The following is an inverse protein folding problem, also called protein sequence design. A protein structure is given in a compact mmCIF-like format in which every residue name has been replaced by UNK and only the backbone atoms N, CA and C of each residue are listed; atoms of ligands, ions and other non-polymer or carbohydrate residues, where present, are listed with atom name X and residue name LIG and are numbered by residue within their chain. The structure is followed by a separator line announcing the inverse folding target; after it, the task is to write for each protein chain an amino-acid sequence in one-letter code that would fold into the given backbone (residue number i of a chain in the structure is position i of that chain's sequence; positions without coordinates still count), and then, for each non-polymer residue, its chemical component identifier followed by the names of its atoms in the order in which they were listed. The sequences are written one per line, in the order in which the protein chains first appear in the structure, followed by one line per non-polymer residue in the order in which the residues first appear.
data_IF_907311043007
#
_entry.id   IF_907311043007
#
_cell.length_a   1.000
_cell.length_b   1.000
_cell.length_c   1.000
_cell.angle_alpha   90.00
_cell.angle_beta   90.00
_cell.angle_gamma   90.00
#
_symmetry.space_group_name_H-M   'P 1'
#
loop_
_entity.id
_entity.type
_entity.pdbx_description
1 polymer ?
#
# COMPACT_ATOMS: atom_id res chain seq x y z
N UNK A 1 -17.49 -24.65 -11.95
CA UNK A 1 -17.70 -23.95 -10.58
C UNK A 1 -17.02 -23.25 -9.81
N UNK A 2 -17.51 -21.96 -9.66
CA UNK A 2 -16.63 -20.23 -9.54
C UNK A 2 -16.27 -20.87 -8.17
N UNK A 3 -15.17 -20.51 -7.61
CA UNK A 3 -15.12 -20.26 -5.77
C UNK A 3 -16.02 -19.45 -5.27
N UNK A 4 -16.26 -19.98 -4.35
CA UNK A 4 -16.93 -18.90 -3.20
C UNK A 4 -16.01 -17.94 -3.02
N UNK A 5 -15.79 -16.54 -3.26
CA UNK A 5 -15.00 -15.32 -2.36
C UNK A 5 -16.16 -14.64 -1.39
N UNK A 6 -16.02 -14.75 0.05
CA UNK A 6 -17.15 -14.02 0.85
C UNK A 6 -16.61 -12.53 1.14
N UNK A 7 -17.26 -11.72 1.45
CA UNK A 7 -17.42 -10.37 1.90
C UNK A 7 -16.36 -10.72 3.23
N UNK A 8 -15.58 -10.00 3.53
CA UNK A 8 -14.89 -9.47 4.51
C UNK A 8 -15.41 -8.35 5.39
N UNK A 9 -16.50 -8.85 6.34
CA UNK A 9 -17.10 -7.16 6.97
C UNK A 9 -16.14 -7.20 8.02
N UNK A 10 -15.96 -5.68 8.26
CA UNK A 10 -14.72 -5.50 9.19
C UNK A 10 -15.32 -4.20 10.25
N UNK A 11 -14.92 -4.24 11.66
CA UNK A 11 -14.59 -3.72 12.56
C UNK A 11 -16.39 -3.73 13.70
N UNK A 12 -16.38 -3.57 14.96
CA UNK A 12 -14.97 -3.26 16.02
C UNK A 12 -14.68 -4.24 17.44
N UNK A 13 -13.33 -3.77 17.59
CA UNK A 13 -12.88 -4.35 18.70
C UNK A 13 -13.45 -5.46 19.70
N UNK A 14 -12.65 -6.76 19.68
CA UNK A 14 -12.14 -7.73 20.69
C UNK A 14 -13.16 -8.72 20.49
N UNK A 15 -11.79 -10.12 20.38
CA UNK A 15 -12.11 -11.20 21.45
C UNK A 15 -10.62 -11.91 20.05
N UNK A 16 -10.28 -12.21 21.70
CA UNK A 16 -9.09 -12.81 21.93
C UNK A 16 -8.77 -14.22 21.16
N UNK A 17 -8.03 -14.95 20.51
CA UNK A 17 -7.39 -16.22 20.56
C UNK A 17 -8.64 -17.58 20.41
N UNK A 18 -8.71 -18.33 19.73
CA UNK A 18 -8.65 -19.87 19.77
C UNK A 18 -7.56 -20.40 18.45
N UNK A 19 -6.59 -21.17 19.15
CA UNK A 19 -5.42 -22.06 18.67
C UNK A 19 -5.92 -22.72 16.81
N UNK A 20 -5.04 -22.87 16.26
CA UNK A 20 -4.92 -24.05 16.25
C UNK A 20 -3.30 -24.46 15.26
N UNK A 21 -2.69 -25.16 15.68
CA UNK A 21 -1.09 -25.50 15.50
C UNK A 21 -1.18 -26.30 13.70
N UNK A 22 -0.11 -25.85 12.74
CA UNK A 22 -0.26 -26.82 11.45
C UNK A 22 1.24 -26.48 10.90
N UNK A 23 2.28 -27.32 11.10
CA UNK A 23 3.29 -27.57 10.13
C UNK A 23 3.48 -27.38 8.86
N UNK A 24 4.50 -27.17 8.33
CA UNK A 24 4.93 -27.78 7.35
C UNK A 24 6.25 -27.40 6.91
N UNK A 25 7.53 -27.90 6.86
CA UNK A 25 9.00 -28.04 6.90
C UNK A 25 8.78 -28.47 5.43
N UNK A 26 10.10 -27.72 4.69
CA UNK A 26 10.61 -28.02 3.35
C UNK A 26 12.02 -27.06 3.38
N UNK A 27 12.78 -27.61 4.03
CA UNK A 27 14.25 -27.96 3.47
C UNK A 27 14.56 -27.91 1.80
N UNK A 28 15.18 -27.73 0.70
CA UNK A 28 16.77 -27.25 0.43
C UNK A 28 17.22 -26.66 -0.57
N UNK A 29 17.73 -25.88 -0.38
CA UNK A 29 18.98 -25.27 -2.33
C UNK A 29 19.92 -24.06 -1.82
N UNK A 30 20.92 -24.82 -1.82
CA UNK A 30 21.80 -24.30 -2.17
C UNK A 30 22.33 -23.38 -3.22
N UNK A 31 23.09 -21.91 -3.16
CA UNK A 31 23.99 -21.45 -4.56
C UNK A 31 23.37 -20.52 -5.32
N UNK A 32 23.37 -19.29 -5.55
CA UNK A 32 23.49 -18.75 -7.21
C UNK A 32 23.81 -17.29 -6.43
N UNK A 33 24.44 -16.42 -7.18
CA UNK A 33 25.12 -14.93 -7.27
C UNK A 33 24.23 -14.39 -6.85
N UNK A 34 24.49 -12.78 -6.39
CA UNK A 34 23.85 -11.88 -6.09
C UNK A 34 23.02 -11.11 -7.54
N UNK A 35 21.67 -11.20 -7.58
CA UNK A 35 21.24 -10.43 -8.21
C UNK A 35 21.74 -8.80 -7.32
N UNK A 36 22.40 -8.08 -8.69
CA UNK A 36 22.06 -6.63 -8.59
C UNK A 36 21.18 -6.40 -8.81
N UNK A 37 20.08 -5.44 -8.40
CA UNK A 37 18.44 -5.07 -8.47
C UNK A 37 18.97 -3.71 -8.62
N UNK A 38 19.06 -3.60 -10.10
CA UNK A 38 19.21 -2.00 -10.85
C UNK A 38 18.14 -1.22 -10.38
N UNK A 39 17.91 -0.91 -9.38
CA UNK A 39 16.94 0.33 -9.03
C UNK A 39 17.04 1.36 -9.90
N UNK A 40 16.52 1.55 -10.94
CA UNK A 40 16.50 2.31 -12.33
C UNK A 40 14.91 3.58 -11.90
N UNK A 41 15.30 4.22 -11.12
CA UNK A 41 14.06 5.44 -11.01
C UNK A 41 14.51 6.08 -12.34
N UNK A 42 13.40 5.86 -13.73
CA UNK A 42 13.84 6.89 -14.80
C UNK A 42 12.93 7.87 -14.66
N UNK A 43 13.08 8.87 -13.84
CA UNK A 43 11.88 9.99 -14.27
C UNK A 43 12.09 10.35 -15.18
N UNK A 44 11.02 10.39 -16.07
CA UNK A 44 10.25 10.83 -17.54
C UNK A 44 8.73 12.21 -16.98
N UNK A 45 9.24 13.32 -17.37
CA UNK A 45 8.72 14.33 -16.95
C UNK A 45 8.23 14.92 -18.93
N UNK A 46 6.92 14.55 -19.18
CA UNK A 46 6.61 15.30 -20.29
C UNK A 46 5.03 15.74 -20.01
N UNK A 47 4.52 17.13 -20.76
CA UNK A 47 3.55 16.97 -20.43
C UNK A 47 2.92 16.75 -21.60
N UNK A 48 1.22 16.27 -20.97
CA UNK A 48 0.29 15.53 -21.65
C UNK A 48 0.64 14.24 -22.18
N UNK A 49 2.21 13.38 -22.61
CA UNK A 49 2.05 11.61 -22.82
C UNK A 49 3.00 10.93 -22.19
N UNK A 50 3.02 10.44 -21.34
CA UNK A 50 4.46 9.55 -21.05
C UNK A 50 4.40 8.77 -21.96
N UNK A 51 5.47 9.80 -22.45
CA UNK A 51 6.47 8.88 -23.92
C UNK A 51 7.77 8.69 -23.19
N UNK A 52 8.42 7.21 -22.72
CA UNK A 52 9.69 7.24 -21.90
C UNK A 52 9.66 5.57 -21.99
N UNK A 53 10.51 5.17 -23.22
CA UNK A 53 11.06 3.96 -23.26
C UNK A 53 10.14 2.76 -23.08
N UNK A 54 10.38 2.17 -24.32
CA UNK A 54 9.78 0.77 -24.81
C UNK A 54 9.66 -0.15 -23.30
N UNK A 55 10.32 0.28 -22.22
CA UNK A 55 10.46 -0.57 -20.87
C UNK A 55 10.88 0.05 -19.88
N UNK A 56 9.91 -0.35 -18.93
CA UNK A 56 10.04 0.32 -17.31
C UNK A 56 9.38 -0.74 -16.42
N UNK A 57 10.27 -1.12 -15.44
CA UNK A 57 9.85 -1.78 -13.94
C UNK A 57 8.45 -1.42 -13.54
N UNK A 58 8.17 -0.59 -13.15
CA UNK A 58 7.30 0.44 -12.69
C UNK A 58 6.86 1.80 -13.10
N UNK A 59 5.80 1.99 -12.90
CA UNK A 59 5.32 3.75 -12.90
C UNK A 59 5.02 4.51 -11.78
N UNK A 60 5.41 5.98 -11.58
CA UNK A 60 5.16 6.44 -10.76
C UNK A 60 4.71 7.86 -11.05
N UNK A 61 3.14 7.30 -10.44
CA UNK A 61 2.46 8.95 -10.59
C UNK A 61 2.69 9.68 -9.31
N UNK A 62 2.52 10.86 -8.80
CA UNK A 62 2.83 11.69 -7.90
C UNK A 62 1.38 12.56 -7.54
N UNK A 63 0.90 12.40 -6.56
CA UNK A 63 -0.06 12.95 -6.03
C UNK A 63 -1.86 12.00 -6.60
N UNK A 64 -1.46 11.04 -6.45
CA UNK A 64 -2.40 10.64 -7.64
C UNK A 64 -2.51 9.18 -7.91
N UNK A 65 -3.40 8.35 -8.01
CA UNK A 65 -3.55 7.27 -8.38
C UNK A 65 -4.38 6.86 -9.40
N UNK A 66 -4.32 5.78 -9.80
CA UNK A 66 -5.18 4.90 -11.50
C UNK A 66 -6.67 4.77 -10.64
N UNK A 67 -7.57 4.76 -11.18
CA UNK A 67 -9.05 4.63 -10.92
C UNK A 67 -9.41 3.04 -10.60
N UNK A 68 -8.95 2.44 -12.28
CA UNK A 68 -8.95 1.04 -12.12
C UNK A 68 -7.47 0.47 -11.63
N UNK A 69 -7.63 -1.23 -11.52
CA UNK A 69 -6.19 -2.36 -11.51
C UNK A 69 -5.79 -2.61 -12.56
N UNK A 70 -4.52 -2.09 -12.65
CA UNK A 70 -3.60 -1.85 -13.47
C UNK A 70 -2.61 -3.47 -13.93
N UNK A 71 -2.18 -3.99 -15.06
CA UNK A 71 -1.82 -5.45 -15.39
C UNK A 71 -0.15 -4.30 -15.27
N UNK A 72 0.25 -3.42 -15.08
CA UNK A 72 1.76 -3.28 -14.87
C UNK A 72 2.01 -2.89 -13.55
N UNK A 73 3.01 -2.97 -12.87
CA UNK A 73 3.60 -2.59 -11.61
C UNK A 73 3.61 -0.77 -11.64
N UNK A 74 3.37 -0.42 -10.01
CA UNK A 74 3.18 1.50 -10.02
C UNK A 74 3.43 1.48 -8.56
N UNK A 75 4.27 3.15 -8.46
CA UNK A 75 4.14 3.31 -7.14
C UNK A 75 3.91 4.80 -7.05
N UNK A 76 2.59 4.78 -6.41
CA UNK A 76 2.24 6.11 -5.64
C UNK A 76 3.33 6.99 -5.22
N UNK A 77 3.32 7.90 -5.41
CA UNK A 77 4.50 8.74 -4.11
C UNK A 77 3.67 9.98 -3.47
N UNK A 78 3.86 10.32 -2.12
CA UNK A 78 3.23 11.33 -2.20
C UNK A 78 3.90 11.92 -0.89
N UNK A 79 4.12 12.93 -0.28
CA UNK A 79 4.19 13.41 1.11
C UNK A 79 2.55 13.30 2.12
N UNK A 80 3.05 13.16 3.55
CA UNK A 80 1.67 13.02 4.63
C UNK A 80 1.35 14.36 4.17
N UNK A 81 1.79 15.90 4.43
CA UNK A 81 1.17 16.99 3.84
C UNK A 81 1.26 16.89 2.33
N UNK A 82 1.22 18.32 2.29
CA UNK A 82 1.25 19.09 0.86
C UNK A 82 2.70 19.40 0.00
N UNK A 83 4.18 19.41 1.23
CA UNK A 83 5.31 18.77 0.31
C UNK A 83 5.95 17.81 0.72
N UNK A 84 7.11 17.53 -0.04
CA UNK A 84 8.00 16.41 0.83
C UNK A 84 8.77 16.87 1.51
N UNK A 85 9.58 18.51 1.21
CA UNK A 85 9.99 18.89 2.72
C UNK A 85 9.37 19.53 3.90
N UNK A 86 10.22 19.51 4.50
CA UNK A 86 9.40 20.33 5.90
C UNK A 86 8.99 21.48 5.70
N UNK A 87 7.40 21.61 5.61
CA UNK A 87 6.76 22.59 5.82
C UNK A 87 6.30 23.35 7.00
N UNK A 88 7.58 24.24 7.79
CA UNK A 88 6.40 24.91 9.19
C UNK A 88 5.03 25.93 9.27
N UNK A 89 4.62 25.63 7.77
CA UNK A 89 3.39 26.61 7.50
C UNK A 89 2.48 25.59 7.62
N UNK A 90 2.43 24.14 7.36
CA UNK A 90 1.74 22.99 7.59
C UNK A 90 0.99 23.00 8.46
N UNK A 91 0.00 22.75 8.82
CA UNK A 91 -0.81 22.62 10.13
C UNK A 91 -1.44 21.47 9.99
N UNK A 92 -1.96 20.84 11.08
CA UNK A 92 -2.53 19.82 11.14
C UNK A 92 -3.73 19.20 10.25
N UNK A 93 -4.53 20.36 9.79
CA UNK A 93 -4.89 19.99 8.52
C UNK A 93 -4.33 20.34 6.96
N UNK A 94 -3.54 20.17 6.62
CA UNK A 94 -2.84 19.94 5.90
C UNK A 94 -2.07 18.53 5.21
N UNK A 95 -2.24 17.55 6.97
CA UNK A 95 -1.73 16.35 6.61
C UNK A 95 -2.91 15.28 6.78
N UNK A 96 -2.48 14.23 5.51
CA UNK A 96 -3.56 13.39 6.21
C UNK A 96 -3.82 12.47 7.23
N UNK A 97 -4.99 12.84 7.92
CA UNK A 97 -5.11 11.83 9.23
C UNK A 97 -4.78 10.71 8.90
N UNK A 98 -4.71 9.46 10.34
CA UNK A 98 -4.07 7.86 9.99
C UNK A 98 -5.33 6.97 9.41
N UNK A 99 -6.64 7.32 9.77
CA UNK A 99 -7.73 7.01 8.94
C UNK A 99 -7.48 7.04 7.12
N UNK A 100 -7.53 8.46 6.90
CA UNK A 100 -7.15 8.65 5.06
C UNK A 100 -5.85 8.57 4.66
N UNK A 101 -5.05 8.18 5.42
CA UNK A 101 -3.67 7.27 5.17
C UNK A 101 -3.81 5.68 4.79
N UNK A 102 -4.75 5.65 5.53
CA UNK A 102 -4.65 3.72 5.53
C UNK A 102 -5.74 3.37 4.65
N UNK A 103 -6.68 4.07 4.21
CA UNK A 103 -7.72 4.12 3.21
C UNK A 103 -7.02 4.57 1.87
N UNK A 104 -6.02 5.47 1.39
CA UNK A 104 -5.30 5.35 0.73
C UNK A 104 -4.22 4.65 0.21
N UNK A 105 -3.69 4.37 1.17
CA UNK A 105 -3.06 2.92 1.00
C UNK A 105 -3.44 1.93 0.63
N UNK A 106 -4.32 1.21 1.10
CA UNK A 106 -5.48 0.19 0.98
C UNK A 106 -6.14 -0.28 -0.40
N UNK A 107 -6.45 1.50 -1.23
CA UNK A 107 -6.73 1.71 -2.58
C UNK A 107 -5.72 1.47 -3.43
N UNK A 108 -4.20 2.12 -3.11
CA UNK A 108 -3.38 1.69 -3.92
C UNK A 108 -2.76 0.45 -3.92
N UNK A 109 -2.54 -0.50 -2.78
CA UNK A 109 -2.66 -1.84 -2.98
C UNK A 109 -3.63 -2.48 -3.44
N UNK A 110 -5.08 -2.38 -3.40
CA UNK A 110 -5.62 -3.14 -4.07
C UNK A 110 -5.40 -3.05 -5.44
N UNK A 111 -5.45 -2.24 -6.28
CA UNK A 111 -4.86 -1.47 -7.18
C UNK A 111 -3.70 -2.11 -8.06
N UNK A 112 -2.92 -2.81 -7.91
CA UNK A 112 -1.80 -3.25 -7.97
C UNK A 112 -0.32 -2.55 -7.78
N UNK A 113 -0.72 -1.57 -7.10
CA UNK A 113 0.67 -0.16 -6.67
C UNK A 113 0.71 -0.42 -5.31
N UNK A 114 2.03 0.34 -5.13
CA UNK A 114 2.84 0.35 -4.12
C UNK A 114 3.01 1.81 -3.60
N UNK A 115 2.82 1.89 -2.31
CA UNK A 115 2.83 3.73 -1.56
C UNK A 115 4.29 4.17 -1.08
N UNK A 116 4.81 4.77 -2.27
CA UNK A 116 5.71 5.87 -1.04
C UNK A 116 5.67 6.89 -0.68
N UNK A 117 5.88 6.89 0.93
CA UNK A 117 5.14 7.92 2.14
C UNK A 117 6.29 8.63 2.12
N UNK A 118 6.76 9.76 1.23
CA UNK A 118 7.64 10.63 2.22
C UNK A 118 7.64 11.51 3.51
N UNK A 119 8.38 11.36 4.02
CA UNK A 119 8.13 12.36 5.55
C UNK A 119 9.82 13.08 5.31
N UNK A 120 9.68 14.74 5.84
CA UNK A 120 10.02 15.91 5.60
C UNK A 120 10.53 15.79 7.17
N UNK A 121 12.08 15.64 7.30
CA UNK A 121 12.72 15.84 8.58
C UNK A 121 13.12 17.48 8.95
N UNK A 122 13.43 18.03 9.94
CA UNK A 122 13.13 18.95 10.36
C UNK A 122 14.81 19.44 10.29
N UNK A 123 15.35 20.46 10.31
CA UNK A 123 17.04 21.48 10.16
C UNK A 123 17.85 20.47 10.98
N UNK A 124 17.30 20.53 12.19
CA UNK A 124 17.88 19.53 12.72
C UNK A 124 17.68 17.81 12.35
N UNK A 125 17.42 17.40 11.51
CA UNK A 125 17.91 16.04 11.10
C UNK A 125 16.18 15.61 11.76
N UNK A 126 15.49 16.02 12.88
CA UNK A 126 14.22 15.12 13.51
C UNK A 126 13.19 15.42 12.68
N UNK A 127 12.46 14.13 12.64
CA UNK A 127 11.00 13.48 12.24
C UNK A 127 9.88 14.56 12.90
N UNK A 128 9.56 15.16 12.85
CA UNK A 128 8.16 16.49 13.15
C UNK A 128 7.25 14.98 13.45
N UNK A 129 6.55 15.46 14.88
CA UNK A 129 6.37 14.76 15.84
C UNK A 129 4.77 14.30 15.15
N UNK A 130 3.96 15.18 14.08
CA UNK A 130 2.96 15.40 13.66
C UNK A 130 3.22 14.19 12.59
N UNK A 131 3.88 13.98 11.56
CA UNK A 131 4.47 12.65 10.82
C UNK A 131 4.82 11.50 11.54
N UNK A 132 5.46 11.38 12.57
CA UNK A 132 5.62 10.79 13.42
C UNK A 132 4.59 9.64 13.77
N UNK A 133 3.52 10.89 14.55
CA UNK A 133 2.35 10.24 15.11
C UNK A 133 1.67 9.08 13.48
N UNK A 134 1.68 9.82 12.25
CA UNK A 134 0.45 9.37 11.40
C UNK A 134 2.12 8.15 10.97
N UNK A 135 2.98 7.66 11.17
CA UNK A 135 3.99 6.55 10.76
C UNK A 135 3.67 5.52 11.80
N UNK A 136 3.25 5.70 12.82
CA UNK A 136 3.42 5.17 14.24
C UNK A 136 1.75 4.67 13.79
N UNK A 137 0.70 5.47 13.72
CA UNK A 137 -1.08 5.05 13.58
C UNK A 137 -0.98 3.72 12.18
N UNK A 138 -0.52 4.33 11.06
CA UNK A 138 -0.14 3.25 9.98
C UNK A 138 0.85 1.76 10.80
N UNK A 139 1.66 1.77 11.50
CA UNK A 139 2.53 0.98 11.51
C UNK A 139 1.63 0.09 12.88
N UNK A 140 0.71 0.52 13.54
CA UNK A 140 -0.27 0.20 14.27
C UNK A 140 -0.99 -1.05 13.53
N UNK A 141 -2.11 -0.45 13.12
CA UNK A 141 -2.96 -0.74 11.72
C UNK A 141 -2.31 -1.82 10.55
N UNK A 142 -1.13 -1.74 10.39
CA UNK A 142 0.04 -2.84 9.55
C UNK A 142 -0.24 -3.80 10.48
N UNK A 143 0.10 -3.95 11.97
CA UNK A 143 0.55 -5.20 12.46
C UNK A 143 -0.60 -5.80 12.88
N UNK A 144 -1.80 -5.34 12.53
CA UNK A 144 -3.46 -6.66 12.59
C UNK A 144 -3.36 -6.69 11.58
N UNK A 145 -3.43 -5.90 10.22
CA UNK A 145 -3.81 -6.25 8.95
C UNK A 145 -2.70 -6.36 8.07
N UNK A 146 -1.40 -6.70 7.91
CA UNK A 146 -0.80 -6.78 7.27
C UNK A 146 -0.72 -7.79 6.37
N UNK A 147 -1.37 -8.92 6.82
CA UNK A 147 -0.82 -10.13 5.66
C UNK A 147 -1.96 -9.96 5.03
N UNK A 148 -3.02 -8.88 4.57
CA UNK A 148 -4.16 -8.41 3.57
C UNK A 148 -3.28 -7.61 2.66
N UNK A 149 -1.80 -7.06 3.29
CA UNK A 149 -1.66 -5.97 2.66
C UNK A 149 -0.04 -6.54 1.63
N UNK A 150 0.86 -7.10 2.01
CA UNK A 150 2.31 -8.02 2.15
C UNK A 150 1.72 -9.13 1.50
N UNK A 151 2.56 -9.34 0.53
CA UNK A 151 2.87 -10.61 -0.46
C UNK A 151 1.17 -10.78 -1.42
N UNK A 152 0.36 -9.77 -1.24
CA UNK A 152 -1.10 -9.91 -2.16
C UNK A 152 -1.00 -9.64 -3.54
N UNK A 153 -1.84 -9.56 -4.22
CA UNK A 153 -2.36 -8.99 -5.58
C UNK A 153 -3.37 -8.87 -5.88
N UNK A 154 -3.87 -7.57 -6.58
CA UNK A 154 -5.00 -7.07 -6.92
C UNK A 154 -6.58 -8.46 -7.38
N UNK A 155 -7.44 -8.62 -6.27
CA UNK A 155 -8.41 -9.53 -7.19
C UNK A 155 -9.13 -9.44 -8.60
N UNK A 156 -9.99 -10.00 -9.19
CA UNK A 156 -10.46 -9.34 -10.42
C UNK A 156 -11.07 -7.94 -10.05
N UNK A 157 -11.84 -7.89 -8.65
CA UNK A 157 -12.55 -6.54 -8.46
C UNK A 157 -11.34 -5.70 -7.59
N UNK A 158 -11.12 -4.83 -8.11
CA UNK A 158 -10.90 -4.03 -6.95
C UNK A 158 -11.23 -3.43 -6.05
N UNK A 159 -12.51 -2.89 -5.84
CA UNK A 159 -13.58 -1.88 -5.12
C UNK A 159 -14.85 -3.03 -5.15
N UNK A 160 -15.97 -2.70 -4.25
CA UNK A 160 -17.00 -2.54 -4.25
C UNK A 160 -17.60 -1.68 -3.16
N UNK A 161 -19.01 -2.13 -2.94
CA UNK A 161 -19.95 -1.24 -2.16
C UNK A 161 -20.55 -2.54 -1.42
N UNK A 162 -20.85 -2.22 0.30
CA UNK A 162 -21.99 -2.57 0.72
C UNK A 162 -23.56 -2.40 0.53
N UNK A 163 -24.07 -3.10 1.01
CA UNK A 163 -25.73 -2.54 0.96
C UNK A 163 -25.91 -0.94 2.15
N UNK A 164 -24.82 -1.33 3.11
CA UNK A 164 -25.46 0.15 3.52
C UNK A 164 -24.21 1.59 2.91
N UNK A 165 -23.97 1.28 1.60
CA UNK A 165 -22.84 2.56 0.76
C UNK A 165 -21.41 2.38 1.08
N UNK A 166 -21.15 1.77 1.89
CA UNK A 166 -19.92 1.70 2.39
C UNK A 166 -18.73 0.99 1.67
N UNK A 167 -18.00 1.94 1.06
CA UNK A 167 -16.89 1.32 -0.16
C UNK A 167 -15.78 0.31 0.50
N UNK A 168 -15.49 -1.09 -0.03
CA UNK A 168 -14.62 -1.62 0.33
C UNK A 168 -13.79 -2.01 -0.57
N UNK A 169 -12.75 -2.63 -0.43
CA UNK A 169 -11.17 -3.30 -1.27
C UNK A 169 -11.04 -4.32 -1.01
N UNK A 170 -10.59 -4.87 -2.40
CA UNK A 170 -9.87 -6.70 -2.48
C UNK A 170 -8.49 -7.02 -2.78
N UNK A 171 -7.76 -7.90 -1.63
CA UNK A 171 -6.61 -8.13 -2.69
C UNK A 171 -6.85 -9.76 -2.32
N UNK A 172 -5.73 -10.30 -2.61
CA UNK A 172 -5.70 -11.58 -2.35
C UNK A 172 -4.23 -12.13 -2.68
N UNK A 173 -4.14 -13.43 -1.78
CA UNK A 173 -2.53 -14.05 -1.77
C UNK A 173 -2.78 -15.61 -1.91
N UNK A 174 -2.02 -15.68 -3.34
CA UNK A 174 -2.62 -17.12 -3.18
C UNK A 174 -3.73 -17.83 -4.20
N UNK A 175 -3.85 -18.63 -4.10
CA UNK A 175 -5.43 -19.94 -4.09
C UNK A 175 -6.29 -19.29 -3.19
N UNK A 176 -5.88 -18.76 -2.36
CA UNK A 176 -6.57 -18.42 -0.93
C UNK A 176 -7.12 -16.70 -1.25
N UNK A 177 -8.26 -16.45 -0.93
CA UNK A 177 -8.81 -14.82 -0.65
C UNK A 177 -8.76 -14.60 0.21
N UNK A 178 -7.54 -14.36 1.15
CA UNK A 178 -6.94 -13.65 2.56
C UNK A 178 -7.67 -12.31 2.54
N UNK A 179 -8.52 -12.45 3.94
CA UNK A 179 -9.65 -11.08 4.19
C UNK A 179 -8.49 -10.15 4.80
N UNK A 180 -8.68 -9.28 4.59
CA UNK A 180 -8.25 -7.89 5.07
C UNK A 180 -9.46 -7.13 5.51
#
# INVERSE_FOLDING_TARGET
MVPRCQAGYFYPLGAVLGSCLGAAHGRTGQGGLGRVVHFTQRFSFSEGQIGGSQHADFRTPEYASFDETTDFKWEATRGIGYSFGYNRNEGPENYLSVEELVRSFVDIVSKNGNLLLNVGPMADGTIPELQRERLLGLGQWLAVNGEAIFGTRPWVRAEGRTTEGIGVRFTQSGETCTRS
#
